data_IF_346636204022
#
_entry.id   IF_346636204022
#
_cell.length_a   1.000
_cell.length_b   1.000
_cell.length_c   1.000
_cell.angle_alpha   90.00
_cell.angle_beta   90.00
_cell.angle_gamma   90.00
#
_symmetry.space_group_name_H-M   'P 1'
#
loop_
_entity.id
_entity.type
_entity.pdbx_description
1 polymer ?
#
# COMPACT_ATOMS: atom_id res chain seq x y z
N UNK A 1 13.79 6.03 -6.53
CA UNK A 1 13.48 5.20 -8.30
C UNK A 1 13.98 6.03 -9.16
N UNK A 2 14.82 4.99 -10.02
CA UNK A 2 15.38 5.67 -11.01
C UNK A 2 14.25 6.43 -12.16
N UNK A 3 14.74 7.41 -12.81
CA UNK A 3 14.17 7.60 -13.88
C UNK A 3 13.41 7.04 -15.32
N UNK A 4 14.29 6.76 -15.63
CA UNK A 4 13.45 5.37 -16.60
C UNK A 4 13.23 4.27 -15.94
N UNK A 5 13.10 3.87 -15.00
CA UNK A 5 11.79 2.77 -14.46
C UNK A 5 10.64 4.03 -14.33
N UNK A 6 10.99 4.93 -13.76
CA UNK A 6 9.34 5.71 -12.85
C UNK A 6 9.32 5.99 -14.84
N UNK A 7 9.00 6.37 -15.86
CA UNK A 7 8.82 6.41 -17.20
C UNK A 7 8.65 5.70 -17.67
N UNK A 8 9.22 3.97 -17.61
CA UNK A 8 8.73 2.87 -18.40
C UNK A 8 7.40 2.37 -17.07
N UNK A 9 7.16 2.37 -15.95
CA UNK A 9 6.10 2.57 -15.32
C UNK A 9 4.62 3.63 -15.54
N UNK A 10 4.95 4.63 -16.00
CA UNK A 10 3.63 5.49 -16.65
C UNK A 10 3.58 5.27 -17.41
N UNK A 11 4.20 4.19 -18.63
CA UNK A 11 3.58 3.76 -19.65
C UNK A 11 2.86 3.20 -19.56
N UNK A 12 2.71 2.29 -18.14
CA UNK A 12 1.31 1.54 -18.02
C UNK A 12 0.04 1.77 -17.07
N UNK A 13 0.08 3.08 -17.06
CA UNK A 13 -0.82 4.25 -16.27
C UNK A 13 -1.74 4.38 -17.56
N UNK A 14 -2.98 4.62 -17.42
CA UNK A 14 -3.54 5.24 -18.42
C UNK A 14 -3.85 6.70 -19.25
N UNK A 15 -3.15 7.35 -17.89
CA UNK A 15 -2.97 8.81 -18.13
C UNK A 15 -1.39 9.07 -18.68
N UNK A 16 -0.59 7.64 -18.77
CA UNK A 16 0.64 8.35 -19.04
C UNK A 16 0.84 7.36 -20.60
N UNK A 17 0.10 6.34 -20.64
CA UNK A 17 0.06 5.70 -22.28
C UNK A 17 -0.10 6.82 -23.04
N UNK A 18 -0.65 7.99 -22.87
CA UNK A 18 -1.08 8.79 -23.89
C UNK A 18 -0.59 9.78 -24.06
N UNK A 19 0.83 9.76 -22.99
CA UNK A 19 2.34 10.62 -23.23
C UNK A 19 2.89 10.31 -23.96
N UNK A 20 3.05 11.01 -25.19
CA UNK A 20 4.76 11.05 -25.35
C UNK A 20 5.67 11.46 -24.71
N UNK A 21 6.60 10.51 -24.32
CA UNK A 21 8.50 11.45 -23.31
C UNK A 21 8.46 12.35 -23.95
N UNK A 22 8.37 13.66 -23.81
CA UNK A 22 8.79 15.08 -24.28
C UNK A 22 9.84 15.65 -23.57
N UNK A 23 10.29 15.01 -22.64
CA UNK A 23 11.23 15.54 -22.16
C UNK A 23 12.58 15.84 -22.75
N UNK A 24 13.04 16.80 -23.00
CA UNK A 24 14.71 17.25 -23.56
C UNK A 24 15.67 16.46 -22.47
N UNK A 25 15.63 15.64 -21.98
CA UNK A 25 16.88 15.34 -21.47
C UNK A 25 17.00 13.86 -22.08
N UNK A 26 16.04 12.95 -22.08
CA UNK A 26 16.25 11.71 -22.17
C UNK A 26 15.14 11.34 -23.66
N UNK A 27 15.27 12.52 -25.03
CA UNK A 27 14.40 12.28 -25.91
C UNK A 27 14.94 11.70 -26.95
N UNK A 28 15.89 10.28 -26.63
CA UNK A 28 16.68 9.97 -27.37
C UNK A 28 15.66 8.57 -27.74
N UNK A 29 15.17 7.84 -26.30
CA UNK A 29 14.43 6.87 -26.26
C UNK A 29 12.91 7.19 -26.49
N UNK A 30 12.45 5.95 -27.37
CA UNK A 30 11.13 5.83 -27.27
C UNK A 30 9.96 4.79 -26.39
N UNK A 31 9.10 4.68 -26.47
CA UNK A 31 8.28 3.85 -25.87
C UNK A 31 8.78 2.32 -25.98
N UNK A 32 8.78 1.59 -26.97
CA UNK A 32 9.45 0.56 -27.25
C UNK A 32 10.56 -0.04 -26.95
N UNK A 33 11.05 1.35 -26.76
CA UNK A 33 12.85 1.16 -26.11
C UNK A 33 12.70 0.57 -24.43
N UNK A 34 11.95 1.90 -24.05
CA UNK A 34 11.74 1.64 -23.14
C UNK A 34 11.06 0.12 -22.15
N UNK A 35 10.09 -0.15 -22.97
CA UNK A 35 9.42 -1.09 -22.95
C UNK A 35 10.21 -2.63 -23.35
N UNK A 36 10.94 -2.79 -24.01
CA UNK A 36 12.17 -3.68 -24.54
C UNK A 36 12.87 -3.64 -23.21
N UNK A 37 13.87 -2.50 -22.58
CA UNK A 37 14.54 -2.63 -21.49
C UNK A 37 13.90 -3.25 -20.05
N UNK A 38 12.50 -2.74 -20.06
CA UNK A 38 12.03 -3.24 -18.79
C UNK A 38 11.45 -4.81 -19.26
N UNK A 39 11.42 -5.15 -19.93
CA UNK A 39 10.97 -7.08 -20.61
C UNK A 39 12.29 -7.32 -20.45
N UNK A 40 13.40 -7.14 -20.64
CA UNK A 40 14.61 -7.83 -20.89
C UNK A 40 15.07 -8.21 -19.28
N UNK A 41 14.94 -7.09 -18.57
CA UNK A 41 15.46 -6.79 -17.10
C UNK A 41 14.54 -7.83 -16.69
N UNK A 42 13.62 -7.70 -16.82
CA UNK A 42 12.49 -8.75 -16.05
C UNK A 42 12.47 -10.21 -16.33
N UNK A 43 13.06 -10.52 -17.23
CA UNK A 43 13.62 -12.36 -17.32
C UNK A 43 13.86 -12.70 -16.21
N UNK A 44 15.64 -12.12 -15.89
CA UNK A 44 16.01 -12.62 -14.44
C UNK A 44 14.93 -12.28 -13.62
N UNK A 45 13.86 -11.48 -13.26
CA UNK A 45 13.59 -10.48 -12.17
C UNK A 45 12.29 -10.31 -12.24
N UNK A 46 11.73 -11.71 -12.05
CA UNK A 46 9.76 -11.88 -13.12
C UNK A 46 8.87 -10.96 -11.34
N UNK A 47 9.74 -11.48 -10.33
CA UNK A 47 9.11 -10.63 -8.57
C UNK A 47 9.15 -9.76 -8.50
N UNK A 48 10.31 -8.84 -8.78
CA UNK A 48 10.99 -7.46 -8.98
C UNK A 48 9.80 -6.88 -9.87
N UNK A 49 9.67 -7.16 -11.18
CA UNK A 49 8.43 -6.49 -12.14
C UNK A 49 6.74 -6.72 -11.35
N UNK A 50 6.86 -7.91 -10.64
CA UNK A 50 5.29 -7.77 -10.13
C UNK A 50 5.52 -7.23 -9.13
N UNK A 51 6.50 -7.02 -8.23
CA UNK A 51 6.29 -6.24 -7.29
C UNK A 51 6.19 -4.39 -7.50
N UNK A 52 6.68 -4.07 -8.73
CA UNK A 52 7.06 -3.03 -8.89
C UNK A 52 5.42 -2.21 -9.96
N UNK A 53 5.17 -3.09 -10.05
CA UNK A 53 3.88 -3.13 -10.62
C UNK A 53 2.60 -3.04 -9.24
N UNK A 54 2.61 -3.97 -8.44
CA UNK A 54 1.17 -4.20 -7.32
C UNK A 54 1.77 -2.68 -6.57
N UNK A 55 3.09 -1.93 -6.33
CA UNK A 55 2.77 -0.91 -5.09
C UNK A 55 2.87 0.00 -5.90
N UNK A 56 3.47 -0.03 -7.40
CA UNK A 56 3.32 1.65 -7.78
C UNK A 56 1.66 2.01 -8.53
N UNK A 57 1.36 1.10 -9.48
CA UNK A 57 0.42 0.92 -10.25
C UNK A 57 -1.05 -0.03 -9.32
N UNK A 58 -1.01 -0.62 -8.00
CA UNK A 58 -1.88 -1.07 -7.89
C UNK A 58 -2.37 -2.30 -8.95
N UNK A 59 -1.57 -2.74 -9.56
CA UNK A 59 -2.13 -3.95 -10.64
C UNK A 59 -2.33 -5.12 -9.89
N UNK A 60 -3.62 -5.68 -10.45
CA UNK A 60 -4.37 -6.76 -9.39
C UNK A 60 -3.57 -8.22 -9.91
N UNK A 61 -3.56 -7.98 -11.29
CA UNK A 61 -2.35 -9.64 -11.70
C UNK A 61 -1.57 -9.80 -10.87
N UNK A 62 -0.57 -8.63 -10.70
CA UNK A 62 0.32 -8.73 -10.20
C UNK A 62 0.67 -8.86 -8.71
N UNK A 63 -0.46 -8.13 -7.93
CA UNK A 63 -0.80 -8.71 -6.61
C UNK A 63 -1.26 -10.52 -6.45
N UNK A 64 -2.03 -10.63 -7.10
CA UNK A 64 -2.37 -12.20 -7.31
C UNK A 64 -1.43 -13.03 -7.68
N UNK A 65 -0.32 -12.66 -8.60
CA UNK A 65 0.74 -13.26 -9.10
C UNK A 65 2.06 -13.29 -7.99
N UNK A 66 1.98 -11.96 -6.84
CA UNK A 66 2.91 -12.18 -5.49
C UNK A 66 2.07 -13.00 -4.63
N UNK A 67 0.85 -13.25 -4.41
CA UNK A 67 0.23 -13.97 -3.71
C UNK A 67 0.57 -15.47 -3.94
N UNK A 68 0.08 -16.02 -4.98
CA UNK A 68 0.49 -17.17 -5.59
C UNK A 68 1.84 -17.35 -5.06
N UNK A 69 2.90 -17.12 -5.38
CA UNK A 69 4.13 -17.14 -5.33
C UNK A 69 4.58 -17.15 -3.72
N UNK A 70 4.05 -16.52 -2.73
CA UNK A 70 4.33 -16.32 -1.29
C UNK A 70 3.41 -17.73 -0.97
N UNK A 71 2.20 -18.04 -1.19
CA UNK A 71 1.71 -18.92 -1.19
C UNK A 71 2.18 -20.31 -1.33
N UNK A 72 2.99 -20.56 -2.26
CA UNK A 72 3.46 -21.50 -3.01
C UNK A 72 5.01 -21.91 -2.04
N UNK A 73 5.37 -20.70 -2.35
CA UNK A 73 6.68 -21.01 -1.29
C UNK A 73 6.61 -20.90 0.10
N UNK A 74 5.86 -20.80 0.84
CA UNK A 74 5.75 -20.93 2.53
C UNK A 74 4.52 -21.64 2.73
N UNK A 75 3.95 -22.18 1.80
CA UNK A 75 3.32 -23.28 1.75
C UNK A 75 1.93 -23.07 2.67
N UNK A 76 1.65 -22.12 2.88
CA UNK A 76 0.38 -21.70 3.92
C UNK A 76 -0.18 -20.33 3.45
N UNK A 77 -1.54 -19.97 2.53
CA UNK A 77 -2.24 -19.40 2.52
C UNK A 77 -2.30 -17.75 3.72
N UNK A 78 -2.61 -18.68 4.54
CA UNK A 78 -2.51 -16.83 5.63
C UNK A 78 -1.19 -16.55 5.75
N UNK A 79 -0.10 -17.00 5.73
CA UNK A 79 1.51 -16.83 5.88
C UNK A 79 1.72 -15.71 4.79
N UNK A 80 1.58 -16.56 3.48
CA UNK A 80 1.29 -15.73 2.21
C UNK A 80 0.70 -14.28 1.94
N UNK A 81 -0.43 -14.14 2.67
CA UNK A 81 -1.09 -13.29 2.69
C UNK A 81 -0.56 -12.02 3.79
N UNK A 82 0.25 -12.49 5.11
CA UNK A 82 1.17 -11.84 5.74
C UNK A 82 2.25 -11.30 5.05
N UNK A 83 2.93 -12.15 4.42
CA UNK A 83 4.43 -11.93 3.54
C UNK A 83 4.17 -10.83 2.26
N UNK A 84 2.87 -10.87 1.45
CA UNK A 84 2.18 -10.24 0.68
C UNK A 84 2.10 -8.55 1.53
N UNK A 85 1.27 -8.70 2.23
CA UNK A 85 0.91 -7.37 3.33
C UNK A 85 1.97 -6.95 4.04
N UNK A 86 3.28 -7.36 4.34
CA UNK A 86 4.39 -7.16 4.97
C UNK A 86 5.48 -6.18 3.00
N UNK A 87 5.11 -7.05 2.23
CA UNK A 87 6.15 -6.69 0.90
C UNK A 87 5.20 -5.09 0.42
N UNK A 88 4.43 -5.32 0.30
CA UNK A 88 3.70 -3.84 0.23
C UNK A 88 3.27 -2.49 1.30
N UNK A 89 4.16 -3.14 2.35
CA UNK A 89 3.63 -2.28 3.34
C UNK A 89 2.54 -1.53 3.46
N UNK A 90 1.89 -3.04 3.93
CA UNK A 90 -0.14 -2.78 4.22
C UNK A 90 -0.41 -3.17 5.90
N UNK A 91 -0.84 -3.29 6.43
CA UNK A 91 -1.46 -2.98 7.74
C UNK A 91 -1.82 -4.77 7.74
N UNK A 92 -1.30 -5.11 8.65
CA UNK A 92 -2.33 -6.91 8.76
C UNK A 92 -3.46 -6.39 9.51
N UNK A 93 -4.00 -7.51 9.53
CA UNK A 93 -5.32 -7.29 10.36
C UNK A 93 -5.63 -7.33 11.41
N UNK A 94 -4.84 -7.27 12.68
CA UNK A 94 -4.36 -7.31 13.82
C UNK A 94 -4.03 -5.59 14.25
N UNK A 95 -3.72 -5.27 13.27
CA UNK A 95 -3.12 -4.05 13.54
C UNK A 95 -4.10 -2.67 12.73
N UNK A 96 -5.15 -3.47 11.74
CA UNK A 96 -6.26 -2.16 11.20
C UNK A 96 -7.00 -1.55 12.33
N UNK A 97 -7.56 -2.54 13.16
CA UNK A 97 -8.36 -1.61 14.26
C UNK A 97 -7.68 -0.39 14.88
N UNK A 98 -6.04 -0.32 15.14
CA UNK A 98 -5.29 0.64 16.02
C UNK A 98 -4.99 1.67 14.77
N UNK A 99 -5.10 1.03 13.82
CA UNK A 99 -4.34 2.38 12.76
C UNK A 99 -5.76 3.19 12.09
N UNK A 100 -7.17 2.50 12.23
CA UNK A 100 -8.21 3.08 11.73
C UNK A 100 -8.34 4.43 13.08
N UNK A 101 -8.18 3.68 14.24
CA UNK A 101 -8.58 4.84 15.91
C UNK A 101 -7.60 6.31 15.35
N UNK A 102 -6.33 5.94 14.68
CA UNK A 102 -5.48 7.22 14.51
C UNK A 102 -5.48 7.99 12.94
N UNK A 103 -6.54 7.30 11.94
CA UNK A 103 -7.02 8.14 11.23
C UNK A 103 -7.41 9.17 11.28
N UNK A 104 -7.15 10.38 10.45
CA UNK A 104 -7.60 12.04 11.05
C UNK A 104 -9.07 11.81 10.36
N UNK A 105 -9.42 11.03 9.31
CA UNK A 105 -11.04 11.48 8.52
C UNK A 105 -11.97 10.35 9.71
N UNK A 106 -11.68 9.12 10.20
CA UNK A 106 -12.37 8.32 10.96
C UNK A 106 -12.34 9.13 12.64
N UNK A 107 -11.08 9.92 12.97
CA UNK A 107 -11.44 10.84 13.64
C UNK A 107 -12.44 11.64 13.82
N UNK A 108 -12.52 12.70 12.77
CA UNK A 108 -13.48 13.28 12.48
C UNK A 108 -14.93 12.76 12.22
N UNK A 109 -15.38 11.96 12.17
CA UNK A 109 -16.24 10.94 11.57
C UNK A 109 -16.75 10.73 13.27
N UNK A 110 -16.13 9.86 13.56
CA UNK A 110 -16.12 9.70 15.41
C UNK A 110 -16.93 10.80 16.09
N UNK A 111 -16.64 11.83 16.23
CA UNK A 111 -16.56 13.22 16.42
C UNK A 111 -18.26 14.22 16.06
N UNK A 112 -18.54 13.42 14.50
CA UNK A 112 -19.93 13.57 14.27
C UNK A 112 -20.94 12.51 14.51
N UNK A 113 -20.13 11.01 14.55
CA UNK A 113 -21.08 10.28 15.58
C UNK A 113 -21.65 10.02 17.25
N UNK A 114 -20.53 10.82 17.70
CA UNK A 114 -20.43 11.28 19.12
C UNK A 114 -21.61 12.79 19.41
N UNK A 115 -22.22 13.49 18.37
CA UNK A 115 -23.01 14.35 18.56
C UNK A 115 -24.28 13.68 17.83
N UNK A 116 -24.29 12.90 17.31
CA UNK A 116 -25.87 11.73 16.96
C UNK A 116 -25.45 11.05 18.24
N UNK A 117 -25.04 10.14 18.84
CA UNK A 117 -25.34 9.86 20.28
C UNK A 117 -25.77 10.58 21.08
N UNK A 118 -25.68 11.62 21.42
CA UNK A 118 -25.65 12.73 22.17
C UNK A 118 -27.39 13.40 22.29
N UNK A 119 -28.24 13.33 20.99
CA UNK A 119 -29.18 13.18 20.86
C UNK A 119 -29.74 12.35 20.50
N UNK A 120 -29.68 10.78 20.33
CA UNK A 120 -29.76 9.53 20.92
C UNK A 120 -30.30 9.76 22.20
N UNK A 121 -29.14 9.97 23.53
CA UNK A 121 -29.59 9.90 24.86
C UNK A 121 -30.41 11.15 24.64
N UNK A 122 -30.74 11.91 24.46
CA UNK A 122 -31.68 13.15 24.70
C UNK A 122 -33.27 12.56 24.75
N UNK A 123 -33.20 11.81 22.98
CA UNK A 123 -34.70 11.05 22.55
C UNK A 123 -34.88 10.21 24.03
N UNK A 124 -34.11 8.95 24.26
CA UNK A 124 -34.04 7.94 25.40
C UNK A 124 -34.72 8.85 26.38
N UNK A 125 -33.97 9.91 26.99
CA UNK A 125 -34.32 10.60 28.06
C UNK A 125 -35.90 11.27 28.42
N UNK A 126 -36.14 11.84 27.35
CA UNK A 126 -37.84 11.78 26.71
C UNK A 126 -38.77 10.98 26.80
N UNK A 127 -37.99 9.32 27.03
CA UNK A 127 -38.81 8.32 26.62
C UNK A 127 -39.21 8.17 25.20
N UNK A 128 -38.82 8.78 23.94
CA UNK A 128 -39.17 8.66 22.26
C UNK A 128 -38.31 7.39 22.03
N UNK A 129 -38.28 6.51 22.74
CA UNK A 129 -36.95 4.68 21.99
C UNK A 129 -37.31 4.74 20.56
N UNK A 130 -38.03 4.93 19.69
CA UNK A 130 -38.24 4.92 18.13
C UNK A 130 -37.36 5.96 18.06
N UNK A 131 -36.77 7.55 18.26
CA UNK A 131 -35.97 8.08 17.62
C UNK A 131 -34.99 7.73 18.24
N UNK A 132 -34.43 6.91 19.68
CA UNK A 132 -33.31 6.61 20.33
C UNK A 132 -32.72 5.23 19.10
N UNK A 133 -33.45 4.58 18.82
CA UNK A 133 -33.03 3.48 18.16
C UNK A 133 -32.79 3.69 16.92
N UNK A 134 -33.49 4.86 15.87
CA UNK A 134 -33.05 5.55 14.51
C UNK A 134 -31.80 6.02 14.69
N UNK A 135 -31.65 6.80 15.63
CA UNK A 135 -29.80 7.71 16.18
C UNK A 135 -29.02 6.79 16.08
N UNK A 136 -29.40 5.35 16.97
CA UNK A 136 -28.18 4.90 17.34
C UNK A 136 -28.01 4.27 15.65
N UNK A 137 -28.90 3.77 14.83
CA UNK A 137 -28.41 3.33 13.93
C UNK A 137 -27.77 4.20 12.52
N UNK A 138 -27.94 5.54 12.86
CA UNK A 138 -27.62 6.50 11.79
C UNK A 138 -25.90 6.62 12.77
N UNK A 139 -25.66 6.52 14.14
CA UNK A 139 -24.30 6.76 14.53
C UNK A 139 -23.60 5.48 14.10
N UNK A 140 -24.28 4.29 14.27
CA UNK A 140 -23.13 3.04 13.81
C UNK A 140 -23.06 2.90 12.32
N UNK A 141 -23.89 3.60 11.74
CA UNK A 141 -23.87 3.88 10.08
C UNK A 141 -22.65 4.67 9.70
N UNK A 142 -22.74 5.90 10.28
CA UNK A 142 -21.29 6.66 10.34
C UNK A 142 -20.19 6.07 10.21
N UNK A 143 -19.76 5.54 12.00
CA UNK A 143 -18.77 4.66 11.98
C UNK A 143 -18.32 3.75 11.15
N UNK A 144 -19.55 2.85 10.90
CA UNK A 144 -19.10 1.43 10.06
C UNK A 144 -19.02 1.85 8.45
N UNK A 145 -19.55 2.89 7.76
CA UNK A 145 -18.67 3.31 6.83
C UNK A 145 -17.37 4.59 7.03
N UNK A 146 -16.93 5.00 7.97
CA UNK A 146 -15.73 5.83 8.23
C UNK A 146 -14.68 4.67 8.15
N UNK A 147 -15.25 3.66 8.91
CA UNK A 147 -14.22 1.99 9.04
C UNK A 147 -13.54 1.67 7.83
N UNK A 148 -14.59 1.38 7.24
CA UNK A 148 -14.62 0.57 5.90
C UNK A 148 -13.69 1.23 5.22
N UNK A 149 -14.07 2.52 5.11
CA UNK A 149 -13.16 3.53 4.17
C UNK A 149 -11.60 3.62 4.42
N UNK A 150 -10.85 3.69 5.80
CA UNK A 150 -10.22 4.01 5.99
C UNK A 150 -9.00 2.38 5.74
N UNK A 151 -10.11 1.38 6.19
CA UNK A 151 -9.58 -0.13 5.98
C UNK A 151 -8.96 0.47 4.14
N UNK A 152 -10.13 0.52 3.06
CA UNK A 152 -9.86 0.26 2.21
C UNK A 152 -8.64 0.98 1.62
N UNK A 153 -8.87 2.46 2.11
CA UNK A 153 -7.59 3.32 1.77
C UNK A 153 -6.20 2.67 1.98
N UNK A 154 -6.16 1.97 3.51
CA UNK A 154 -4.71 1.70 3.92
C UNK A 154 -4.33 0.32 3.56
N UNK A 155 -5.44 -0.47 3.18
CA UNK A 155 -5.14 -1.65 2.65
C UNK A 155 -4.74 -1.46 0.76
N UNK A 156 -5.35 -0.63 0.35
CA UNK A 156 -4.79 0.08 -1.60
C UNK A 156 -3.48 0.69 -1.34
N UNK A 157 -3.34 1.45 -0.56
CA UNK A 157 -2.06 2.16 -0.86
C UNK A 157 -1.59 2.26 0.23
N UNK A 158 -1.20 1.37 1.13
CA UNK A 158 0.13 0.86 2.21
C UNK A 158 0.07 2.61 3.12
N UNK A 159 -0.62 3.52 2.71
CA UNK A 159 -0.20 4.96 3.54
C UNK A 159 -0.68 5.10 4.54
N UNK A 160 0.53 5.67 5.99
CA UNK A 160 0.09 6.07 7.08
C UNK A 160 -0.79 7.01 7.05
N UNK A 161 -1.71 5.95 7.95
CA UNK A 161 -3.21 7.17 8.00
C UNK A 161 -2.76 8.21 9.02
N UNK A 162 -1.74 8.67 9.73
CA UNK A 162 -1.14 9.57 9.99
C UNK A 162 -0.77 10.81 9.37
N UNK A 163 0.09 10.56 8.76
CA UNK A 163 0.52 11.34 7.57
C UNK A 163 -0.02 11.58 6.27
N UNK A 164 -0.74 10.68 6.17
CA UNK A 164 -1.07 10.27 4.76
C UNK A 164 -0.29 10.33 3.55
N UNK A 165 0.84 9.21 3.73
CA UNK A 165 2.12 9.18 2.77
C UNK A 165 3.00 9.81 2.62
N UNK A 166 2.97 11.29 3.40
CA UNK A 166 4.16 11.99 3.42
C UNK A 166 5.74 11.96 4.21
N UNK A 167 5.43 11.15 5.23
CA UNK A 167 6.37 10.85 6.52
C UNK A 167 6.42 12.14 7.20
N UNK A 168 6.00 13.18 7.17
CA UNK A 168 5.91 14.60 8.08
C UNK A 168 4.92 14.52 8.82
N UNK A 169 4.84 15.62 9.80
CA UNK A 169 3.99 15.95 10.76
C UNK A 169 3.63 17.30 9.68
N UNK A 170 2.21 17.29 9.66
CA UNK A 170 1.54 18.52 8.95
C UNK A 170 1.86 20.25 9.94
N UNK A 171 1.49 19.91 10.82
CA UNK A 171 1.87 21.12 11.75
C UNK A 171 3.36 21.55 12.50
N UNK A 172 3.61 20.55 12.52
CA UNK A 172 5.08 20.98 13.61
C UNK A 172 6.28 20.58 12.38
N UNK A 173 6.10 20.47 11.45
CA UNK A 173 7.81 19.95 10.50
C UNK A 173 8.20 19.08 10.52
N UNK A 174 8.18 17.96 11.23
CA UNK A 174 9.40 17.06 11.93
C UNK A 174 9.07 15.84 11.32
N UNK A 175 9.59 14.70 11.50
CA UNK A 175 9.17 13.19 11.16
C UNK A 175 8.07 12.87 12.24
N UNK A 176 6.92 11.85 11.15
CA UNK A 176 6.00 11.12 11.41
C UNK A 176 6.50 10.00 12.54
N UNK A 177 6.22 10.00 13.49
CA UNK A 177 6.32 9.28 14.73
C UNK A 177 5.86 7.26 14.17
N UNK A 178 4.83 7.35 13.71
CA UNK A 178 3.76 6.62 13.46
C UNK A 178 4.26 5.42 12.26
N UNK A 179 5.28 6.31 11.29
CA UNK A 179 5.94 5.66 10.15
C UNK A 179 7.31 5.76 10.10
N UNK A 180 8.04 6.51 11.12
CA UNK A 180 9.14 6.64 11.49
C UNK A 180 9.69 7.52 10.01
N UNK A 181 8.84 8.59 9.38
CA UNK A 181 9.21 8.95 8.30
C UNK A 181 9.19 8.29 6.87
N UNK A 182 9.09 7.21 6.88
CA UNK A 182 8.80 6.70 5.38
C UNK A 182 7.61 6.84 4.77
N UNK A 183 6.53 7.11 5.75
CA UNK A 183 5.18 7.90 4.56
C UNK A 183 4.11 6.28 4.79
N UNK A 184 4.32 5.15 5.14
CA UNK A 184 4.05 3.93 5.06
C UNK A 184 3.23 2.92 6.01
N UNK A 185 2.50 2.52 6.13
CA UNK A 185 2.26 1.46 7.19
C UNK A 185 3.57 0.61 7.65
N UNK A 186 4.10 0.19 8.90
CA UNK A 186 4.75 -0.49 9.07
C UNK A 186 3.89 -1.67 9.45
N UNK A 187 4.50 -2.48 8.64
CA UNK A 187 3.46 -4.05 8.90
C UNK A 187 4.24 -4.85 10.42
N UNK A 188 3.85 -5.34 11.66
CA UNK A 188 4.34 -5.46 12.47
C UNK A 188 4.94 -7.38 12.23
N UNK A 189 5.83 -7.12 11.87
CA UNK A 189 6.44 -8.82 11.67
C UNK A 189 6.59 -9.88 12.82
N UNK A 190 6.68 -9.05 13.87
CA UNK A 190 6.68 -10.21 14.89
C UNK A 190 5.02 -10.44 14.87
N UNK A 191 4.02 -10.38 14.33
CA UNK A 191 3.09 -11.15 14.40
C UNK A 191 3.20 -12.38 13.50
N UNK A 192 4.14 -12.66 12.77
CA UNK A 192 4.25 -13.74 12.31
C UNK A 192 4.60 -14.70 12.96
N UNK A 193 5.71 -14.23 14.00
CA UNK A 193 6.34 -15.45 14.37
C UNK A 193 5.30 -15.70 16.21
N UNK A 194 4.89 -14.74 16.32
CA UNK A 194 3.82 -14.93 17.44
C UNK A 194 2.72 -16.16 17.18
N UNK A 195 2.33 -15.80 15.68
CA UNK A 195 1.46 -16.72 15.18
C UNK A 195 1.81 -18.28 14.56
N UNK A 196 2.95 -18.60 14.09
CA UNK A 196 3.53 -19.51 13.32
C UNK A 196 4.70 -19.73 13.54
N UNK A 197 5.64 -19.29 14.52
CA UNK A 197 6.89 -19.63 15.15
C UNK A 197 7.91 -18.88 14.39
N UNK A 198 9.34 -18.50 15.01
CA UNK A 198 10.41 -17.81 14.70
C UNK A 198 10.52 -18.53 13.00
N UNK A 199 10.81 -19.79 12.83
CA UNK A 199 11.24 -20.42 11.51
C UNK A 199 10.36 -19.79 10.22
N UNK A 200 9.11 -19.59 10.67
CA UNK A 200 8.09 -18.94 9.45
C UNK A 200 8.46 -17.65 9.32
N UNK A 201 8.90 -16.88 10.57
CA UNK A 201 8.65 -15.33 9.94
C UNK A 201 10.29 -14.93 9.41
N UNK A 202 11.35 -16.33 9.70
CA UNK A 202 12.33 -16.45 8.81
C UNK A 202 12.15 -16.39 7.41
N UNK A 203 11.67 -17.34 7.24
CA UNK A 203 11.44 -17.73 5.56
C UNK A 203 10.44 -17.00 5.32
N UNK A 204 9.51 -15.34 5.86
CA UNK A 204 8.88 -14.81 5.21
C UNK A 204 9.64 -13.60 5.17
N UNK A 205 10.74 -13.09 6.03
CA UNK A 205 11.64 -12.45 5.46
C UNK A 205 12.42 -12.22 4.54
N UNK A 206 13.02 -13.86 4.17
CA UNK A 206 13.87 -13.86 2.99
C UNK A 206 13.35 -14.40 1.94
N UNK A 207 11.94 -14.37 1.84
CA UNK A 207 10.94 -14.41 0.26
C UNK A 207 10.80 -13.14 0.51
N UNK A 208 9.90 -12.17 1.21
CA UNK A 208 10.22 -10.64 1.12
C UNK A 208 11.85 -10.04 0.37
N UNK A 209 12.44 -10.15 1.04
CA UNK A 209 13.75 -9.55 0.77
C UNK A 209 14.21 -10.26 -0.60
N UNK A 210 13.68 -11.60 -1.12
CA UNK A 210 14.58 -11.98 -2.33
C UNK A 210 13.45 -10.78 -3.85
N UNK A 211 12.17 -10.90 -3.13
CA UNK A 211 11.24 -9.70 -3.76
C UNK A 211 11.87 -8.57 -4.48
N UNK A 212 12.07 -8.03 -3.12
CA UNK A 212 13.10 -6.57 -3.00
C UNK A 212 14.59 -6.97 -3.76
N UNK A 213 15.23 -8.04 -3.59
CA UNK A 213 16.09 -7.74 -4.60
C UNK A 213 16.23 -7.85 -5.95
N UNK A 214 15.33 -8.40 -6.38
CA UNK A 214 14.73 -8.95 -7.43
C UNK A 214 14.77 -7.33 -8.68
N UNK A 215 13.67 -6.64 -7.33
CA UNK A 215 13.35 -5.38 -7.67
C UNK A 215 14.63 -4.40 -7.94
N UNK A 216 15.09 -4.37 -6.96
CA UNK A 216 16.58 -3.52 -7.00
C UNK A 216 17.23 -3.86 -8.33
N UNK A 217 17.24 -5.03 -8.79
CA UNK A 217 18.45 -5.68 -9.47
C UNK A 217 17.75 -5.63 -11.05
N UNK A 218 16.22 -5.29 -11.22
CA UNK A 218 15.86 -4.95 -12.49
C UNK A 218 16.31 -3.73 -12.50
N UNK A 219 15.66 -2.84 -11.55
CA UNK A 219 15.89 -1.21 -11.80
C UNK A 219 17.42 -1.23 -12.38
N UNK A 220 18.79 -1.62 -11.80
CA UNK A 220 19.93 -1.46 -11.95
C UNK A 220 20.07 -1.88 -13.60
N UNK A 221 19.48 -3.11 -13.83
CA UNK A 221 19.74 -3.82 -15.65
C UNK A 221 18.97 -2.94 -16.21
N UNK A 222 18.11 -2.42 -15.95
CA UNK A 222 17.30 -1.51 -16.90
C UNK A 222 17.62 -0.37 -17.12
N UNK A 223 18.32 0.57 -15.94
CA UNK A 223 19.20 1.59 -16.19
C UNK A 223 20.66 1.22 -16.86
N UNK A 224 21.08 -0.08 -16.73
CA UNK A 224 22.12 -0.06 -17.68
C UNK A 224 21.67 0.21 -19.18
N UNK A 225 20.46 -0.76 -19.61
CA UNK A 225 20.40 -1.12 -20.74
C UNK A 225 20.00 0.00 -21.21
N UNK A 226 19.38 0.93 -20.75
CA UNK A 226 18.79 2.55 -21.59
C UNK A 226 20.21 3.24 -21.42
N UNK A 227 21.60 3.40 -20.28
CA UNK A 227 22.45 3.99 -20.46
C UNK A 227 23.39 3.82 -22.30
N UNK A 228 23.20 2.35 -22.42
CA UNK A 228 24.35 1.92 -23.52
C UNK A 228 23.28 2.37 -24.05
N UNK A 229 21.31 1.92 -24.46
CA UNK A 229 20.92 3.10 -26.04
C UNK A 229 21.25 4.45 -26.14
N UNK A 230 21.36 5.16 -24.91
CA UNK A 230 21.59 6.28 -25.29
C UNK A 230 22.88 7.17 -26.00
N UNK A 231 24.03 5.99 -25.33
CA UNK A 231 25.19 5.93 -25.98
C UNK A 231 25.45 5.72 -27.25
N UNK A 232 24.61 5.03 -27.87
CA UNK A 232 24.59 4.48 -28.92
C UNK A 232 24.15 5.67 -29.99
#
# INVERSE_FOLDING_TARGET
>A
MSKALEMALRLFSPKGALHEPTSRNFSALGRDELIGALQIASKDNPQGLQYLMADHLIDKQAIEALQAHFNDGLCNAEVGRMALAILLRRPLPEQLERLVLSHPYYDKERRRAAVVMEKAKRAHRHGNDHEYLRLLDERNAILNTAHGRCVDEMLISGRCPHCTGTGRRLRIGGECPKCHDTGRVAPDIALVSRRFGGEVQLSVESMVDEVIYQASDLTKAMERQVREMVME
#
